data_IF_569379149458
#
_entry.id   IF_569379149458
#
_cell.length_a   1.000
_cell.length_b   1.000
_cell.length_c   1.000
_cell.angle_alpha   90.00
_cell.angle_beta   90.00
_cell.angle_gamma   90.00
#
_symmetry.space_group_name_H-M   'P 1'
#
loop_
_entity.id
_entity.type
_entity.pdbx_description
1 polymer ?
#
# COMPACT_ATOMS: atom_id res chain seq x y z
N UNK A 1 -23.65 -21.51 53.53
CA UNK A 1 -24.44 -22.42 52.86
C UNK A 1 -24.36 -22.77 51.92
N UNK A 2 -23.86 -23.03 50.87
CA UNK A 2 -24.00 -24.39 49.98
C UNK A 2 -24.70 -23.84 48.50
N UNK A 3 -23.97 -23.73 47.45
CA UNK A 3 -23.10 -24.62 46.64
C UNK A 3 -22.53 -23.76 45.69
N UNK A 4 -20.60 -24.24 45.69
CA UNK A 4 -20.16 -24.12 44.53
C UNK A 4 -19.80 -25.49 43.96
N UNK A 5 -20.95 -25.55 42.75
CA UNK A 5 -21.01 -26.22 41.68
C UNK A 5 -21.00 -25.60 40.41
N UNK A 6 -19.66 -26.15 39.86
CA UNK A 6 -18.88 -26.84 39.44
C UNK A 6 -19.90 -27.96 38.59
N UNK A 7 -20.50 -28.27 37.57
CA UNK A 7 -20.96 -28.47 36.80
C UNK A 7 -20.54 -28.17 35.26
N UNK A 8 -19.30 -29.33 34.54
CA UNK A 8 -19.27 -29.99 33.18
C UNK A 8 -18.69 -29.01 32.34
N UNK A 9 -17.49 -28.94 32.29
CA UNK A 9 -16.77 -28.60 31.36
C UNK A 9 -16.78 -30.40 31.05
N UNK A 10 -17.83 -30.71 30.37
CA UNK A 10 -17.50 -32.59 29.80
C UNK A 10 -18.28 -32.08 28.50
N UNK A 11 -17.23 -31.74 27.72
CA UNK A 11 -16.90 -32.36 26.25
C UNK A 11 -17.47 -32.08 25.13
N UNK A 12 -16.86 -32.34 24.14
CA UNK A 12 -16.00 -33.27 23.37
C UNK A 12 -15.63 -32.84 22.03
N UNK A 13 -14.47 -32.02 21.79
CA UNK A 13 -13.49 -31.63 20.97
C UNK A 13 -14.22 -31.32 19.27
N UNK A 14 -15.31 -30.42 19.27
CA UNK A 14 -15.82 -30.26 18.04
C UNK A 14 -15.20 -28.68 17.64
N UNK A 15 -15.01 -27.81 18.85
CA UNK A 15 -14.26 -26.49 18.60
C UNK A 15 -12.99 -26.68 18.13
N UNK A 16 -12.30 -27.29 18.92
CA UNK A 16 -11.04 -27.52 18.23
C UNK A 16 -10.45 -27.68 17.25
N UNK A 17 -11.53 -28.95 16.68
CA UNK A 17 -11.08 -29.29 15.33
C UNK A 17 -11.56 -28.49 14.28
N UNK A 18 -12.52 -27.83 14.44
CA UNK A 18 -13.33 -26.87 13.35
C UNK A 18 -11.70 -26.13 13.52
N UNK A 19 -11.56 -25.49 15.25
CA UNK A 19 -10.12 -24.30 14.29
C UNK A 19 -9.05 -25.09 14.20
N UNK A 20 -8.41 -26.19 14.14
CA UNK A 20 -7.77 -26.92 13.63
C UNK A 20 -7.59 -26.95 11.97
N UNK A 21 -9.10 -27.34 11.36
CA UNK A 21 -9.95 -27.72 10.09
C UNK A 21 -9.52 -26.04 9.17
N UNK A 22 -9.96 -25.41 10.26
CA UNK A 22 -9.69 -23.98 9.47
C UNK A 22 -8.73 -22.85 9.71
N UNK A 23 -7.64 -23.72 10.17
CA UNK A 23 -5.93 -23.39 10.26
C UNK A 23 -5.44 -24.11 9.24
N UNK A 24 -5.46 -25.48 9.15
CA UNK A 24 -5.17 -25.97 7.46
C UNK A 24 -5.78 -25.80 6.65
N UNK A 25 -6.90 -25.41 6.32
CA UNK A 25 -7.41 -24.48 5.04
C UNK A 25 -6.73 -23.53 4.57
N UNK A 26 -6.59 -22.31 6.24
CA UNK A 26 -5.84 -21.19 5.73
C UNK A 26 -4.58 -21.65 5.35
N UNK A 27 -3.96 -22.21 6.35
CA UNK A 27 -2.56 -22.45 5.44
C UNK A 27 -1.98 -23.21 4.43
N UNK A 28 -3.14 -24.33 4.39
CA UNK A 28 -3.18 -24.61 2.47
C UNK A 28 -3.70 -23.71 1.34
N UNK A 29 -4.61 -22.58 1.71
CA UNK A 29 -4.76 -21.58 0.71
C UNK A 29 -3.13 -20.88 0.91
N UNK A 30 -2.75 -20.49 1.86
CA UNK A 30 -1.49 -19.40 1.72
C UNK A 30 -0.17 -20.79 1.33
N UNK A 31 -0.40 -22.20 1.69
CA UNK A 31 1.17 -22.80 1.17
C UNK A 31 0.30 -23.32 -0.49
N UNK A 32 -0.47 -22.88 -1.12
CA UNK A 32 -1.31 -22.92 -2.65
C UNK A 32 -0.72 -21.76 -3.20
N UNK A 33 -0.94 -21.22 -2.22
CA UNK A 33 -0.54 -19.31 -3.01
C UNK A 33 0.86 -19.72 -2.81
N UNK A 34 1.51 -19.75 -2.16
CA UNK A 34 3.37 -19.65 -2.42
C UNK A 34 3.87 -21.10 -3.48
N UNK A 35 3.31 -22.02 -3.91
CA UNK A 35 3.73 -23.21 -4.37
C UNK A 35 2.73 -22.75 -6.40
N UNK A 36 1.69 -22.40 -6.12
CA UNK A 36 1.34 -21.87 -7.51
C UNK A 36 1.78 -20.80 -7.70
N UNK A 37 3.08 -20.71 -8.43
CA UNK A 37 3.50 -19.53 -9.70
C UNK A 37 2.37 -19.23 -10.59
N UNK A 38 1.08 -18.82 -9.88
CA UNK A 38 0.27 -17.92 -10.26
C UNK A 38 0.73 -16.59 -10.84
N UNK A 39 1.54 -16.18 -12.33
CA UNK A 39 1.77 -15.13 -12.06
C UNK A 39 0.47 -14.68 -12.50
N UNK A 40 -0.13 -13.21 -11.88
CA UNK A 40 -1.30 -12.31 -11.96
C UNK A 40 -0.75 -12.04 -13.24
N UNK A 41 -1.41 -12.61 -14.33
CA UNK A 41 -1.22 -11.83 -15.77
C UNK A 41 -2.29 -10.57 -15.27
N UNK A 42 -1.91 -9.41 -14.85
CA UNK A 42 -2.38 -7.59 -14.92
C UNK A 42 -1.95 -7.59 -16.29
N UNK A 43 -2.73 -8.32 -17.52
CA UNK A 43 -1.96 -8.01 -18.57
C UNK A 43 -3.47 -7.36 -19.38
N UNK A 44 -4.43 -6.36 -18.41
CA UNK A 44 -4.92 -5.83 -18.91
C UNK A 44 -4.94 -3.91 -18.43
N UNK A 45 -4.02 -3.96 -17.13
CA UNK A 45 -4.44 -2.40 -16.49
C UNK A 45 -3.21 -1.69 -17.23
N UNK A 46 -1.62 -2.15 -17.88
CA UNK A 46 -0.48 -1.12 -17.77
C UNK A 46 -0.62 -1.10 -19.67
N UNK A 47 -0.90 -1.28 -20.72
CA UNK A 47 -1.47 -1.30 -21.82
C UNK A 47 -1.25 0.09 -22.15
N UNK A 48 -1.81 1.38 -21.20
CA UNK A 48 -2.23 2.63 -21.23
C UNK A 48 -0.56 2.83 -21.77
N UNK A 49 -0.81 3.65 -23.28
CA UNK A 49 0.60 4.40 -23.61
C UNK A 49 0.51 5.63 -22.30
N UNK A 50 2.10 6.04 -21.78
CA UNK A 50 1.93 6.93 -20.71
C UNK A 50 2.13 6.55 -19.26
N UNK A 51 1.66 5.25 -18.75
CA UNK A 51 1.39 4.65 -17.05
C UNK A 51 2.71 4.20 -16.99
N UNK A 52 3.98 5.62 -16.63
CA UNK A 52 4.47 4.52 -15.58
C UNK A 52 3.86 4.45 -14.06
N UNK A 53 3.81 3.31 -13.97
CA UNK A 53 3.99 2.91 -12.34
C UNK A 53 4.60 4.09 -11.11
N UNK A 54 4.21 3.87 -10.18
CA UNK A 54 5.11 5.03 -9.55
C UNK A 54 6.13 3.90 -8.57
N UNK A 55 7.05 4.11 -8.97
CA UNK A 55 8.03 3.25 -8.72
C UNK A 55 9.06 4.13 -7.19
N UNK A 56 9.03 3.43 -6.15
CA UNK A 56 9.46 4.08 -4.74
C UNK A 56 11.33 4.74 -4.93
N UNK A 57 11.82 6.08 -4.60
CA UNK A 57 13.01 5.90 -5.02
C UNK A 57 13.71 5.32 -4.83
N UNK A 58 13.57 4.40 -3.30
CA UNK A 58 14.37 3.30 -3.11
C UNK A 58 14.88 2.32 -3.87
N UNK A 59 13.70 1.93 -4.44
CA UNK A 59 13.62 0.83 -5.21
C UNK A 59 14.09 0.98 -6.78
N UNK A 60 14.65 2.16 -7.18
CA UNK A 60 15.25 3.20 -8.39
C UNK A 60 16.52 2.98 -8.07
N UNK A 61 16.96 3.47 -6.86
CA UNK A 61 18.63 3.34 -6.30
C UNK A 61 18.96 2.02 -6.25
N UNK A 62 18.42 1.34 -5.68
CA UNK A 62 18.56 -0.44 -5.59
C UNK A 62 18.94 -0.85 -7.03
N UNK A 63 18.05 -0.21 -8.42
CA UNK A 63 18.08 -0.70 -10.05
C UNK A 63 19.17 -0.28 -10.61
N UNK A 64 19.70 1.18 -10.26
CA UNK A 64 20.93 1.99 -10.61
C UNK A 64 21.91 1.16 -9.88
N UNK A 65 22.27 0.50 -8.52
CA UNK A 65 23.30 0.23 -8.39
C UNK A 65 23.68 -1.54 -8.84
N UNK A 66 22.28 -2.08 -9.25
CA UNK A 66 22.39 -3.17 -10.07
C UNK A 66 23.01 -3.35 -11.16
N UNK A 67 22.70 -2.04 -11.53
CA UNK A 67 22.69 -1.75 -13.09
C UNK A 67 24.67 -1.65 -13.56
N UNK A 68 24.87 -0.62 -12.45
CA UNK A 68 26.25 -0.20 -12.35
C UNK A 68 26.84 -1.57 -12.25
N UNK A 69 26.63 -2.32 -11.43
CA UNK A 69 27.43 -3.39 -10.95
C UNK A 69 27.55 -4.40 -12.56
N UNK A 70 26.77 -4.16 -13.66
CA UNK A 70 26.43 -5.43 -14.39
C UNK A 70 25.60 -5.93 -14.16
N UNK A 71 24.51 -5.95 -13.14
CA UNK A 71 23.62 -7.02 -12.92
C UNK A 71 22.25 -6.86 -13.45
N UNK A 72 22.40 -6.14 -14.93
CA UNK A 72 20.86 -5.67 -15.54
C UNK A 72 20.16 -6.58 -15.35
N UNK A 73 19.88 -7.80 -15.35
CA UNK A 73 19.17 -9.07 -15.36
C UNK A 73 18.34 -9.30 -13.48
N UNK A 74 19.35 -9.01 -12.72
CA UNK A 74 18.57 -8.75 -11.36
C UNK A 74 18.20 -7.39 -11.40
N UNK A 75 18.22 -6.18 -11.78
CA UNK A 75 17.56 -5.20 -11.33
C UNK A 75 16.03 -5.29 -12.35
N UNK A 76 16.09 -5.79 -13.29
CA UNK A 76 14.98 -6.36 -14.44
C UNK A 76 13.95 -7.96 -13.21
N UNK A 77 14.99 -8.13 -13.04
CA UNK A 77 14.06 -9.08 -11.54
C UNK A 77 13.72 -8.56 -10.69
N UNK A 78 14.14 -7.95 -9.59
CA UNK A 78 13.44 -7.50 -8.58
C UNK A 78 12.52 -5.91 -9.05
N UNK A 79 12.53 -5.48 -10.15
CA UNK A 79 11.89 -4.61 -10.11
C UNK A 79 10.63 -5.62 -10.98
N UNK A 80 10.42 -6.76 -11.06
CA UNK A 80 9.42 -7.55 -11.69
C UNK A 80 8.56 -7.55 -10.23
N UNK A 81 9.23 -7.72 -9.18
CA UNK A 81 9.17 -9.09 -8.01
C UNK A 81 8.47 -7.97 -7.06
N UNK A 82 8.61 -6.48 -7.34
CA UNK A 82 7.79 -5.44 -6.06
C UNK A 82 6.84 -4.90 -7.04
N UNK A 83 6.97 -4.75 -8.14
CA UNK A 83 6.27 -4.33 -9.34
C UNK A 83 4.69 -5.23 -9.62
N UNK A 84 5.08 -6.61 -10.11
CA UNK A 84 4.38 -7.43 -10.91
C UNK A 84 4.71 -6.78 -11.66
N UNK A 85 5.62 -6.44 -12.32
CA UNK A 85 5.23 -6.11 -14.09
C UNK A 85 5.86 -6.83 -15.35
N UNK A 86 5.17 -7.08 -16.07
CA UNK A 86 5.54 -7.95 -17.73
C UNK A 86 6.78 -7.50 -17.73
N UNK A 87 8.16 -8.32 -18.26
CA UNK A 87 9.62 -8.23 -18.61
C UNK A 87 9.56 -7.76 -19.57
N UNK A 88 9.19 -7.00 -20.37
CA UNK A 88 9.10 -5.96 -21.45
C UNK A 88 8.96 -4.96 -21.14
N UNK A 89 7.95 -4.32 -19.70
CA UNK A 89 7.73 -3.56 -18.91
C UNK A 89 9.00 -3.19 -18.11
N UNK A 90 9.37 -4.48 -17.86
CA UNK A 90 10.06 -3.86 -16.12
C UNK A 90 11.28 -3.74 -17.00
N UNK A 91 12.05 -4.41 -18.31
CA UNK A 91 12.92 -3.82 -19.28
C UNK A 91 12.97 -2.68 -19.50
N UNK A 92 11.95 -1.73 -20.27
CA UNK A 92 11.82 -0.34 -20.58
C UNK A 92 12.00 0.21 -19.35
N UNK A 93 11.57 0.06 -18.39
CA UNK A 93 11.87 0.81 -16.93
C UNK A 93 12.78 1.29 -16.51
N UNK A 94 13.58 -0.46 -16.69
CA UNK A 94 15.08 -0.53 -16.02
C UNK A 94 15.69 0.66 -17.00
N UNK A 95 15.55 0.27 -18.37
CA UNK A 95 16.60 1.02 -18.74
C UNK A 95 16.29 2.80 -19.09
N UNK A 96 15.02 2.98 -18.56
CA UNK A 96 14.59 4.59 -18.48
C UNK A 96 15.03 4.91 -17.57
N UNK A 97 15.07 4.06 -16.33
CA UNK A 97 16.13 4.82 -14.42
C UNK A 97 17.66 4.53 -14.70
N UNK A 98 18.12 3.79 -15.51
CA UNK A 98 19.70 3.47 -15.79
C UNK A 98 19.86 5.16 -16.72
N UNK A 99 18.63 5.38 -17.68
CA UNK A 99 18.74 6.52 -19.04
C UNK A 99 18.72 7.81 -18.22
N UNK A 100 17.91 8.27 -16.77
CA UNK A 100 18.02 8.90 -16.08
C UNK A 100 16.24 9.55 -16.54
N UNK A 101 15.92 9.18 -17.37
CA UNK A 101 14.34 9.83 -18.33
C UNK A 101 13.03 8.89 -17.90
N UNK A 102 13.74 8.10 -16.28
CA UNK A 102 12.04 7.75 -15.18
C UNK A 102 12.25 9.01 -14.09
N UNK A 103 10.97 9.45 -14.33
CA UNK A 103 10.97 10.87 -13.19
C UNK A 103 10.60 9.74 -11.92
N UNK A 104 11.27 9.79 -10.74
CA UNK A 104 10.89 9.60 -9.56
C UNK A 104 9.16 9.75 -9.61
N UNK A 105 8.60 8.95 -9.41
CA UNK A 105 7.33 9.40 -8.33
C UNK A 105 7.94 9.28 -7.07
N UNK A 106 8.55 10.40 -6.62
CA UNK A 106 8.15 10.33 -4.93
C UNK A 106 6.92 9.88 -4.75
N UNK A 107 6.71 8.79 -4.33
CA UNK A 107 5.11 8.81 -2.85
C UNK A 107 5.21 10.24 -2.50
N UNK A 108 4.21 10.69 -3.24
CA UNK A 108 3.96 12.43 -2.44
C UNK A 108 4.08 12.05 -0.86
N UNK A 109 5.17 13.29 -0.79
CA UNK A 109 5.15 13.35 0.93
C UNK A 109 3.53 13.05 1.68
N UNK A 110 3.07 12.84 2.37
CA UNK A 110 1.68 12.89 2.66
C UNK A 110 1.00 14.46 3.28
N UNK A 111 0.81 14.95 1.50
CA UNK A 111 1.36 16.17 2.05
C UNK A 111 0.75 17.19 0.52
N UNK A 112 1.08 16.75 -0.64
CA UNK A 112 0.92 17.33 -1.85
C UNK A 112 -1.14 16.93 -2.43
N UNK A 113 -1.76 16.19 -1.65
CA UNK A 113 -2.71 16.20 -1.98
C UNK A 113 -4.01 16.38 -0.69
N UNK A 114 -3.29 15.65 0.41
CA UNK A 114 -3.88 15.65 1.64
C UNK A 114 -4.53 16.85 1.84
N UNK A 115 -5.60 17.20 2.02
CA UNK A 115 -6.54 18.42 2.79
C UNK A 115 -6.14 18.03 4.23
N UNK A 116 -5.62 17.09 5.29
CA UNK A 116 -5.52 17.08 6.21
C UNK A 116 -4.08 18.08 6.24
N UNK A 117 -3.23 17.68 5.86
CA UNK A 117 -1.67 18.69 5.36
C UNK A 117 -1.91 19.71 5.50
N UNK A 118 -2.40 20.12 4.43
CA UNK A 118 -2.93 21.79 3.96
C UNK A 118 -3.51 22.39 5.09
N UNK A 119 -4.67 21.74 5.73
CA UNK A 119 -5.48 22.15 7.01
C UNK A 119 -3.91 22.48 8.26
N UNK A 120 -3.95 21.57 8.04
CA UNK A 120 -2.75 21.45 9.48
C UNK A 120 -1.38 22.73 8.88
N UNK A 121 -0.62 22.86 8.22
CA UNK A 121 -0.36 23.93 7.69
C UNK A 121 -0.99 25.09 7.73
N UNK A 122 -1.83 25.48 7.50
CA UNK A 122 -2.86 26.41 7.36
C UNK A 122 -3.00 27.04 9.11
N UNK A 123 -3.21 25.84 9.68
CA UNK A 123 -3.05 26.01 11.64
C UNK A 123 -2.13 26.75 11.89
N UNK A 124 -0.85 25.70 11.48
CA UNK A 124 0.48 26.27 11.77
C UNK A 124 0.89 27.51 11.54
N UNK A 125 0.16 28.11 11.04
CA UNK A 125 0.55 29.67 10.15
C UNK A 125 -0.13 30.54 10.38
N UNK A 126 -0.96 30.06 11.68
CA UNK A 126 -2.45 31.11 12.33
C UNK A 126 -3.08 31.82 11.21
N UNK A 127 -3.40 30.53 9.96
CA UNK A 127 -4.78 31.36 9.09
C UNK A 127 -5.79 30.04 9.42
N UNK A 128 -6.29 30.31 10.55
CA UNK A 128 -7.35 29.31 11.14
C UNK A 128 -8.38 29.37 10.26
N UNK A 129 -8.80 30.78 9.63
CA UNK A 129 -9.75 31.17 9.02
C UNK A 129 -10.13 30.59 7.39
N UNK A 130 -8.73 30.77 7.10
CA UNK A 130 -8.74 29.69 5.47
C UNK A 130 -8.48 28.76 5.98
N UNK A 131 -8.36 28.05 6.78
CA UNK A 131 -8.30 26.21 7.16
C UNK A 131 -9.83 25.75 6.79
N UNK A 132 -10.68 26.18 7.45
CA UNK A 132 -11.99 26.40 7.69
C UNK A 132 -12.64 26.26 7.06
N UNK A 133 -12.62 27.60 5.54
CA UNK A 133 -13.06 27.69 4.27
C UNK A 133 -12.35 26.96 2.88
N UNK A 134 -11.31 26.72 3.12
CA UNK A 134 -10.58 25.27 2.12
C UNK A 134 -11.66 23.78 2.84
N UNK A 135 -11.41 23.71 3.88
CA UNK A 135 -12.42 22.20 4.49
C UNK A 135 -13.62 22.79 3.65
N UNK A 136 -14.70 22.93 3.97
CA UNK A 136 -15.73 23.46 3.34
C UNK A 136 -15.88 23.80 1.89
N UNK A 137 -14.82 24.40 1.06
CA UNK A 137 -14.88 24.16 -0.39
C UNK A 137 -14.26 22.66 -1.18
N UNK A 138 -13.52 22.16 -0.63
CA UNK A 138 -13.56 20.81 -1.10
C UNK A 138 -14.30 19.55 -0.12
N UNK A 139 -14.93 19.68 0.55
CA UNK A 139 -15.49 18.56 1.13
C UNK A 139 -17.32 19.03 1.21
N UNK A 140 -17.65 20.21 0.86
CA UNK A 140 -18.81 20.53 1.01
C UNK A 140 -19.68 20.93 2.32
N UNK A 141 -18.51 20.75 3.98
CA UNK A 141 -19.30 20.78 4.90
C UNK A 141 -19.48 22.04 5.19
N UNK A 142 -20.37 22.01 6.45
CA UNK A 142 -21.04 23.24 6.96
C UNK A 142 -19.83 24.07 7.52
N UNK A 143 -19.72 25.68 8.20
CA UNK A 143 -19.00 26.13 8.48
C UNK A 143 -18.39 25.38 10.15
N UNK A 144 -19.47 24.93 10.86
CA UNK A 144 -19.37 24.17 12.37
C UNK A 144 -18.26 23.10 12.24
N UNK A 145 -18.82 21.96 11.60
CA UNK A 145 -18.69 20.96 11.13
C UNK A 145 -16.75 21.10 10.36
N UNK A 146 -16.07 22.05 9.63
CA UNK A 146 -15.15 22.48 9.13
C UNK A 146 -14.57 22.52 9.96
N UNK A 147 -14.78 23.64 11.47
CA UNK A 147 -14.15 24.46 12.24
C UNK A 147 -13.89 23.09 13.54
N UNK A 148 -14.99 22.58 13.89
CA UNK A 148 -14.52 20.98 14.21
C UNK A 148 -13.46 20.48 13.79
N UNK A 149 -13.62 20.30 12.34
CA UNK A 149 -12.82 19.18 11.84
C UNK A 149 -11.18 19.47 11.92
N UNK A 150 -11.02 20.96 11.83
CA UNK A 150 -9.75 21.99 12.24
C UNK A 150 -9.31 22.12 13.08
N UNK A 151 -10.15 21.79 14.37
CA UNK A 151 -9.98 21.53 15.69
C UNK A 151 -8.89 20.44 16.50
N UNK A 152 -9.52 19.22 15.29
CA UNK A 152 -8.96 17.74 15.57
C UNK A 152 -7.81 17.14 15.10
N UNK A 153 -7.46 18.25 14.38
CA UNK A 153 -6.30 17.90 13.13
C UNK A 153 -5.31 18.87 14.37
#
# INVERSE_FOLDING_TARGET
MAHHDTQAYDQPMPTLVIIVIAIIIIAGVIGLALRAGARPSATLAWRTPGFLPPIPEHLQERILELTAEGRGLDAIRLLRQETGLGLREARTITAAIKAGRYTPTTPERPGDGDLAFRVQELKAAGHTDHAIELVRTETGMTRDQAETFVSLI
#
